data_IF_726497068210
#
_entry.id   IF_726497068210
#
_cell.length_a   1.000
_cell.length_b   1.000
_cell.length_c   1.000
_cell.angle_alpha   90.00
_cell.angle_beta   90.00
_cell.angle_gamma   90.00
#
_symmetry.space_group_name_H-M   'P 1'
#
loop_
_entity.id
_entity.type
_entity.pdbx_description
1 polymer ?
#
# COMPACT_ATOMS: atom_id res chain seq x y z
N UNK A 1 -91.25 41.16 19.25
CA UNK A 1 -90.42 41.18 20.42
C UNK A 1 -88.78 40.55 20.55
N UNK A 2 -88.20 41.76 20.52
CA UNK A 2 -86.33 41.14 20.40
C UNK A 2 -86.14 41.52 19.01
N UNK A 3 -84.95 42.71 18.96
CA UNK A 3 -84.20 43.17 17.94
C UNK A 3 -82.85 42.64 18.23
N UNK A 4 -82.30 41.87 17.12
CA UNK A 4 -81.02 41.74 17.05
C UNK A 4 -80.21 43.05 16.04
N UNK A 5 -78.95 43.66 16.39
CA UNK A 5 -78.57 44.46 15.95
C UNK A 5 -77.35 43.37 15.04
N UNK A 6 -76.23 43.89 13.82
CA UNK A 6 -75.48 43.81 12.71
C UNK A 6 -74.53 44.56 14.00
N UNK A 7 -73.38 44.20 14.10
CA UNK A 7 -72.05 44.85 14.05
C UNK A 7 -71.56 44.12 13.10
N UNK A 8 -70.36 45.05 12.32
CA UNK A 8 -69.89 45.28 10.57
C UNK A 8 -68.51 45.01 11.27
N UNK A 9 -67.54 43.78 11.74
CA UNK A 9 -66.41 44.15 11.45
C UNK A 9 -65.48 44.13 10.72
N UNK A 10 -64.85 45.59 10.40
CA UNK A 10 -64.08 45.65 9.74
C UNK A 10 -62.42 44.88 9.40
N UNK A 11 -62.24 43.36 8.53
CA UNK A 11 -61.01 43.42 8.59
C UNK A 11 -60.29 43.58 7.58
N UNK A 12 -58.94 44.45 8.59
CA UNK A 12 -57.78 45.01 7.72
C UNK A 12 -56.81 43.65 7.45
N UNK A 13 -56.27 43.51 6.25
CA UNK A 13 -55.79 42.63 5.92
C UNK A 13 -54.49 43.39 5.49
N UNK A 14 -53.86 42.85 6.32
CA UNK A 14 -52.33 43.39 6.35
C UNK A 14 -51.35 42.51 5.27
N UNK A 15 -51.39 42.38 3.94
CA UNK A 15 -50.04 41.91 3.29
C UNK A 15 -48.75 42.23 3.79
N UNK A 16 -47.82 41.01 4.69
CA UNK A 16 -46.54 41.07 5.34
C UNK A 16 -46.02 40.52 3.75
N UNK A 17 -44.83 41.99 3.36
CA UNK A 17 -43.96 41.19 1.65
C UNK A 17 -43.21 40.68 2.75
N UNK A 18 -42.83 39.64 2.32
CA UNK A 18 -41.15 38.44 2.87
C UNK A 18 -40.41 39.80 1.89
N UNK A 19 -39.11 40.47 3.29
CA UNK A 19 -38.01 41.00 3.01
C UNK A 19 -37.36 39.77 2.44
N UNK A 20 -36.38 40.11 1.39
CA UNK A 20 -35.22 38.76 1.30
C UNK A 20 -33.86 39.53 1.46
N UNK A 21 -33.78 39.90 3.04
CA UNK A 21 -32.78 39.99 3.64
C UNK A 21 -31.23 39.16 3.82
N UNK A 22 -31.50 38.05 3.67
CA UNK A 22 -30.66 37.00 3.99
C UNK A 22 -29.40 36.23 2.99
N UNK A 23 -29.49 36.59 1.67
CA UNK A 23 -28.95 36.66 0.95
C UNK A 23 -27.72 37.19 0.54
N UNK A 24 -27.49 38.22 0.49
CA UNK A 24 -26.23 39.35 0.59
C UNK A 24 -25.39 38.85 1.40
N UNK A 25 -25.25 38.38 2.62
CA UNK A 25 -24.58 38.60 3.76
C UNK A 25 -23.91 37.23 4.05
N UNK A 26 -24.44 36.18 3.52
CA UNK A 26 -23.71 35.26 3.32
C UNK A 26 -22.48 34.88 2.22
N UNK A 27 -23.07 35.58 1.12
CA UNK A 27 -21.33 35.25 -0.36
C UNK A 27 -20.73 36.22 -0.04
N UNK A 28 -21.09 37.70 0.58
CA UNK A 28 -20.15 38.88 1.30
C UNK A 28 -18.86 38.13 2.01
N UNK A 29 -19.41 37.32 2.79
CA UNK A 29 -18.46 36.26 4.04
C UNK A 29 -18.04 35.18 3.28
N UNK A 30 -18.34 34.48 2.37
CA UNK A 30 -17.69 33.51 2.14
C UNK A 30 -16.61 33.88 1.01
N UNK A 31 -17.06 35.32 0.08
CA UNK A 31 -15.37 36.22 -0.33
C UNK A 31 -14.75 36.72 0.75
N UNK A 32 -15.11 36.84 1.58
CA UNK A 32 -14.11 38.03 2.44
C UNK A 32 -13.24 36.45 3.38
N UNK A 33 -13.59 35.33 3.11
CA UNK A 33 -13.05 34.38 3.54
C UNK A 33 -12.37 34.15 3.26
N UNK A 34 -12.59 33.46 1.95
CA UNK A 34 -11.63 32.83 0.21
C UNK A 34 -10.12 34.18 0.57
N UNK A 35 -10.83 35.12 0.58
CA UNK A 35 -9.44 36.46 0.23
C UNK A 35 -8.54 36.33 1.26
N UNK A 36 -9.22 35.91 2.60
CA UNK A 36 -8.71 35.81 3.89
C UNK A 36 -7.57 35.02 3.37
N UNK A 37 -7.90 33.79 3.34
CA UNK A 37 -6.99 32.18 3.07
C UNK A 37 -5.85 32.55 2.22
N UNK A 38 -6.68 33.08 1.24
CA UNK A 38 -5.31 33.45 -0.01
C UNK A 38 -4.33 33.90 0.83
N UNK A 39 -4.51 34.93 1.27
CA UNK A 39 -3.73 35.93 1.91
C UNK A 39 -2.30 35.38 3.02
N UNK A 40 -3.36 34.85 3.91
CA UNK A 40 -2.53 33.86 4.82
C UNK A 40 -1.98 32.77 4.53
N UNK A 41 -2.27 31.83 3.14
CA UNK A 41 -1.43 30.98 2.71
C UNK A 41 -0.20 31.54 1.53
N UNK A 42 -0.50 32.73 0.89
CA UNK A 42 0.67 33.17 0.30
C UNK A 42 1.65 33.83 1.39
N UNK A 43 1.45 34.34 2.58
CA UNK A 43 2.40 34.82 2.76
C UNK A 43 2.84 33.64 4.32
N UNK A 44 2.11 33.12 4.36
CA UNK A 44 2.95 31.68 4.85
C UNK A 44 4.23 30.82 3.86
N UNK A 45 3.45 30.85 2.85
CA UNK A 45 4.46 29.92 1.59
C UNK A 45 5.65 31.16 1.45
N UNK A 46 5.62 32.23 1.20
CA UNK A 46 6.34 32.91 1.19
C UNK A 46 7.41 33.21 2.61
N UNK A 47 7.34 33.31 3.48
CA UNK A 47 7.58 33.02 4.74
C UNK A 47 8.62 31.55 4.50
N UNK A 48 7.76 30.61 4.70
CA UNK A 48 8.42 29.51 4.29
C UNK A 48 9.76 29.20 2.99
N UNK A 49 9.35 29.39 1.95
CA UNK A 49 9.98 29.44 1.00
C UNK A 49 11.47 30.34 1.34
N UNK A 50 11.58 30.91 1.58
CA UNK A 50 12.94 31.92 2.22
C UNK A 50 13.55 31.50 3.29
N UNK A 51 12.65 30.23 3.83
CA UNK A 51 13.49 29.77 4.87
C UNK A 51 14.57 28.41 4.84
N UNK A 52 15.35 28.50 4.02
CA UNK A 52 16.04 27.22 3.33
C UNK A 52 17.49 26.94 4.32
N UNK A 53 17.52 27.71 5.60
CA UNK A 53 18.06 27.37 6.71
C UNK A 53 17.59 26.53 7.78
N UNK A 54 16.47 26.22 7.60
CA UNK A 54 15.37 25.63 9.03
C UNK A 54 14.85 24.40 8.43
N UNK A 55 14.79 24.09 7.12
CA UNK A 55 14.88 22.92 6.50
C UNK A 55 16.09 21.78 6.94
N UNK A 56 15.64 20.69 7.67
CA UNK A 56 16.53 19.99 8.10
C UNK A 56 17.70 19.21 6.28
N UNK A 57 18.42 19.57 6.69
CA UNK A 57 19.26 18.90 5.25
C UNK A 57 18.33 17.81 4.68
N UNK A 58 18.45 17.71 2.97
CA UNK A 58 17.52 16.85 2.45
C UNK A 58 18.67 15.71 2.57
N UNK A 59 18.45 14.61 3.58
CA UNK A 59 18.76 13.42 3.10
C UNK A 59 18.17 12.86 2.12
N UNK A 60 19.15 13.52 0.46
CA UNK A 60 19.11 12.11 -0.25
C UNK A 60 19.50 10.62 0.48
N UNK A 61 18.44 10.09 0.60
CA UNK A 61 18.22 8.89 0.74
C UNK A 61 18.70 8.02 -0.30
N UNK A 62 20.02 7.96 -0.52
CA UNK A 62 20.95 7.10 -1.87
C UNK A 62 19.87 5.93 -2.27
N UNK A 63 19.12 6.53 -3.69
CA UNK A 63 18.19 5.75 -3.91
C UNK A 63 18.83 4.42 -3.51
N UNK A 64 18.09 2.88 -2.88
CA UNK A 64 18.46 1.95 -2.37
C UNK A 64 19.27 1.51 -3.27
N UNK A 65 20.60 1.19 -3.86
CA UNK A 65 20.99 0.88 -5.02
C UNK A 65 20.66 -0.39 -4.95
N UNK A 66 20.00 -0.82 -5.75
CA UNK A 66 19.43 -2.22 -6.19
C UNK A 66 20.33 -3.05 -6.74
N UNK A 67 21.26 -3.24 -5.49
CA UNK A 67 22.84 -4.03 -5.71
C UNK A 67 22.06 -6.15 -5.40
N UNK A 68 20.66 -6.04 -6.04
CA UNK A 68 20.53 -7.35 -6.61
C UNK A 68 20.21 -7.67 -7.83
N UNK A 69 19.88 -8.68 -8.28
CA UNK A 69 19.51 -8.96 -9.75
C UNK A 69 18.40 -8.44 -9.77
N UNK A 70 18.36 -7.45 -11.15
CA UNK A 70 17.19 -6.97 -11.74
C UNK A 70 15.99 -8.08 -12.53
N UNK A 71 14.57 -7.58 -12.48
CA UNK A 71 13.73 -8.88 -13.60
C UNK A 71 13.46 -8.40 -14.55
N UNK A 72 14.47 -9.42 -15.34
CA UNK A 72 14.48 -9.74 -16.79
C UNK A 72 13.09 -10.34 -17.25
N UNK A 73 12.37 -10.79 -16.46
CA UNK A 73 10.95 -11.62 -17.18
C UNK A 73 9.77 -11.02 -18.24
N UNK A 74 9.14 -11.84 -19.14
CA UNK A 74 8.39 -11.03 -19.66
C UNK A 74 6.89 -11.21 -19.54
N UNK A 75 6.75 -11.46 -18.00
CA UNK A 75 5.03 -11.78 -17.23
C UNK A 75 4.64 -10.16 -17.31
N UNK A 76 3.78 -9.54 -18.14
CA UNK A 76 2.72 -8.73 -18.09
C UNK A 76 1.73 -8.64 -17.59
N UNK A 77 1.15 -9.87 -16.84
CA UNK A 77 -0.41 -9.88 -16.68
C UNK A 77 -0.78 -9.43 -15.11
N UNK A 78 -2.30 -9.61 -14.95
CA UNK A 78 -2.65 -8.71 -13.50
C UNK A 78 -1.68 -8.62 -12.46
N UNK A 79 -1.31 -9.69 -11.97
CA UNK A 79 -0.27 -9.95 -10.70
C UNK A 79 0.73 -9.35 -10.89
N UNK A 80 1.34 -8.81 -11.78
CA UNK A 80 2.48 -7.88 -11.66
C UNK A 80 2.80 -7.06 -10.67
N UNK A 81 1.92 -6.18 -10.72
CA UNK A 81 1.73 -5.05 -9.85
C UNK A 81 1.53 -5.06 -8.40
N UNK A 82 0.35 -6.44 -8.34
CA UNK A 82 0.31 -6.69 -6.88
C UNK A 82 1.25 -7.31 -5.88
N UNK A 83 2.29 -7.97 -7.26
CA UNK A 83 3.88 -8.59 -6.23
C UNK A 83 4.26 -7.62 -6.63
N UNK A 84 4.57 -6.62 -6.66
CA UNK A 84 5.16 -5.58 -6.58
C UNK A 84 4.92 -4.78 -5.40
N UNK A 85 3.59 -4.28 -5.44
CA UNK A 85 3.12 -4.08 -4.28
C UNK A 85 3.03 -4.50 -2.76
N UNK A 86 2.81 -6.22 -2.94
CA UNK A 86 3.25 -6.85 -1.80
C UNK A 86 4.69 -6.72 -1.30
N UNK A 87 5.77 -6.92 -2.28
CA UNK A 87 7.09 -6.92 -2.29
C UNK A 87 7.54 -5.26 -1.35
N UNK A 88 6.70 -4.21 -1.58
CA UNK A 88 6.93 -2.55 -0.97
C UNK A 88 6.03 -2.93 0.06
N UNK A 89 5.49 -3.28 0.55
CA UNK A 89 4.61 -3.40 1.80
C UNK A 89 5.70 -4.10 2.68
N UNK A 90 6.32 -5.39 2.21
CA UNK A 90 7.07 -5.66 3.09
C UNK A 90 8.51 -5.88 3.15
N UNK A 91 8.67 -4.56 2.49
CA UNK A 91 10.61 -4.40 2.37
C UNK A 91 11.07 -5.10 1.66
N UNK A 92 10.65 -5.81 1.15
CA UNK A 92 11.63 -6.91 -0.18
C UNK A 92 11.62 -5.86 -1.22
N UNK A 93 12.96 -5.96 -1.38
CA UNK A 93 13.05 -5.81 -3.40
C UNK A 93 12.31 -6.26 -4.20
N UNK A 94 11.36 -5.19 -5.02
CA UNK A 94 10.59 -5.87 -5.74
C UNK A 94 11.35 -6.73 -6.98
N UNK A 95 12.60 -6.55 -7.62
CA UNK A 95 12.89 -7.47 -8.70
C UNK A 95 13.40 -8.94 -8.25
N UNK A 96 13.50 -9.16 -7.08
CA UNK A 96 13.98 -10.02 -6.06
C UNK A 96 12.49 -10.89 -6.01
N UNK A 97 11.76 -10.44 -5.62
CA UNK A 97 10.15 -11.05 -5.32
C UNK A 97 10.31 -11.73 -6.63
N UNK A 98 10.14 -10.78 -7.62
CA UNK A 98 9.03 -11.30 -8.83
C UNK A 98 10.13 -12.26 -9.86
N UNK A 99 11.59 -12.37 -9.35
CA UNK A 99 12.49 -13.18 -9.73
C UNK A 99 11.46 -14.27 -8.97
N UNK A 100 11.37 -14.45 -7.44
CA UNK A 100 11.29 -15.65 -6.85
C UNK A 100 9.63 -15.92 -7.04
N UNK A 101 8.59 -15.42 -7.70
CA UNK A 101 7.42 -15.95 -7.99
C UNK A 101 7.28 -16.18 -9.47
N UNK A 102 8.44 -15.85 -10.07
CA UNK A 102 8.50 -16.59 -11.69
C UNK A 102 9.19 -17.87 -11.30
N UNK A 103 10.03 -18.06 -10.62
CA UNK A 103 10.96 -19.40 -10.10
C UNK A 103 9.92 -20.35 -9.58
N UNK A 104 8.93 -20.01 -8.43
CA UNK A 104 8.00 -20.54 -7.79
C UNK A 104 6.86 -21.19 -8.88
N UNK A 105 6.19 -20.67 -9.82
CA UNK A 105 4.83 -20.67 -10.25
C UNK A 105 4.87 -20.15 -11.55
N UNK A 106 5.91 -20.09 -12.05
CA UNK A 106 6.23 -19.13 -13.72
C UNK A 106 4.39 -18.57 -13.73
N UNK A 107 4.36 -17.70 -12.52
CA UNK A 107 2.99 -17.02 -12.81
C UNK A 107 1.77 -17.69 -12.39
N UNK A 108 1.78 -18.95 -12.30
CA UNK A 108 0.55 -19.70 -12.47
C UNK A 108 0.04 -19.13 -10.95
N UNK A 109 -1.30 -18.77 -10.67
CA UNK A 109 -2.11 -19.13 -9.64
C UNK A 109 -2.39 -19.75 -8.92
N UNK A 110 -2.86 -21.42 -9.89
CA UNK A 110 -3.60 -22.28 -9.27
C UNK A 110 -2.05 -23.40 -9.10
N UNK A 111 -1.20 -23.18 -9.34
CA UNK A 111 0.25 -24.38 -9.06
C UNK A 111 -0.06 -25.06 -7.90
N UNK A 112 0.47 -25.94 -7.76
CA UNK A 112 0.10 -26.89 -6.19
C UNK A 112 1.37 -27.77 -6.68
N UNK A 113 2.39 -27.84 -6.52
CA UNK A 113 3.85 -28.79 -6.10
C UNK A 113 3.10 -29.75 -5.47
N UNK A 114 4.12 -30.97 -5.92
CA UNK A 114 4.02 -32.65 -5.12
C UNK A 114 3.97 -32.48 -3.76
N UNK A 115 4.54 -31.32 -3.12
CA UNK A 115 4.95 -31.25 -2.01
C UNK A 115 3.46 -30.43 -1.16
N UNK A 116 2.63 -30.07 -2.22
CA UNK A 116 1.47 -29.68 -1.61
C UNK A 116 2.11 -27.69 -1.53
N UNK A 117 2.86 -27.32 -1.67
CA UNK A 117 3.04 -25.61 -1.89
C UNK A 117 2.03 -25.00 -3.05
N UNK A 118 1.24 -24.43 -2.40
CA UNK A 118 0.10 -23.27 -3.16
C UNK A 118 0.38 -22.24 -3.44
N UNK A 119 -0.39 -22.00 -4.91
CA UNK A 119 -0.37 -20.59 -5.53
C UNK A 119 1.21 -19.85 -6.09
N UNK A 120 0.63 -18.55 -6.01
CA UNK A 120 2.09 -17.75 -7.18
C UNK A 120 3.34 -17.70 -6.67
N UNK A 121 3.32 -17.71 -5.00
CA UNK A 121 4.85 -17.93 -4.05
C UNK A 121 4.66 -18.95 -3.10
N UNK A 122 3.94 -20.39 -4.24
CA UNK A 122 4.48 -21.63 -3.35
C UNK A 122 4.18 -21.60 -2.17
N UNK A 123 2.86 -21.43 -1.10
CA UNK A 123 3.12 -21.26 0.72
C UNK A 123 2.94 -22.51 0.33
N UNK A 124 3.98 -23.37 1.13
CA UNK A 124 3.08 -24.30 2.54
C UNK A 124 2.01 -24.35 3.10
N UNK A 125 0.82 -25.18 2.97
CA UNK A 125 -0.08 -25.13 3.79
C UNK A 125 -0.21 -24.51 5.11
N UNK A 126 1.45 -25.72 5.94
CA UNK A 126 2.01 -24.88 7.57
C UNK A 126 2.49 -23.44 7.76
N UNK A 127 2.97 -22.65 6.36
CA UNK A 127 3.18 -21.57 6.44
C UNK A 127 2.43 -20.46 6.36
N UNK A 128 1.36 -20.78 5.25
CA UNK A 128 0.37 -20.03 5.08
C UNK A 128 -0.86 -20.13 6.27
N UNK A 129 -1.14 -20.81 6.68
CA UNK A 129 -1.65 -21.18 8.70
C UNK A 129 -1.07 -20.04 9.53
N UNK A 130 0.26 -20.50 9.58
CA UNK A 130 1.21 -19.64 10.44
C UNK A 130 1.09 -18.40 10.06
N UNK A 131 0.88 -17.42 8.62
CA UNK A 131 0.80 -16.22 8.41
C UNK A 131 -0.58 -15.87 8.39
N UNK A 132 -1.59 -16.89 8.32
CA UNK A 132 -2.97 -16.73 8.98
C UNK A 132 -3.59 -16.30 7.04
N UNK A 133 -2.95 -16.87 6.17
CA UNK A 133 -3.46 -16.28 5.07
C UNK A 133 -3.86 -17.46 4.04
N UNK A 134 -4.58 -17.55 3.28
CA UNK A 134 -5.35 -18.21 2.28
C UNK A 134 -4.63 -18.19 0.95
N UNK A 135 -4.05 -19.62 0.69
CA UNK A 135 -2.77 -19.72 0.04
C UNK A 135 -3.42 -19.92 -1.53
N UNK A 136 -4.60 -20.03 -1.53
CA UNK A 136 -5.81 -19.99 -2.56
C UNK A 136 -5.85 -18.70 -3.29
N UNK A 137 -6.13 -17.94 -2.51
CA UNK A 137 -6.26 -16.60 -2.81
C UNK A 137 -4.65 -16.09 -3.21
N UNK A 138 -4.81 -14.99 -4.65
CA UNK A 138 -3.50 -14.84 -4.87
C UNK A 138 -2.57 -13.70 -4.68
N UNK A 139 -4.04 -12.50 -4.09
CA UNK A 139 -3.22 -11.13 -3.17
C UNK A 139 -2.88 -12.01 -1.88
N UNK A 140 -2.86 -12.76 -1.01
CA UNK A 140 -2.82 -13.17 0.16
C UNK A 140 -1.91 -14.08 -0.02
N UNK A 141 -1.63 -14.84 -1.36
CA UNK A 141 -0.75 -15.40 -1.22
C UNK A 141 0.69 -14.81 -1.99
N UNK A 142 0.22 -13.62 -2.40
CA UNK A 142 1.63 -12.71 -3.00
C UNK A 142 2.09 -12.18 -1.72
N UNK A 143 1.30 -11.56 -0.62
CA UNK A 143 1.58 -10.38 0.19
C UNK A 143 1.79 -11.62 1.55
N UNK A 144 1.86 -12.81 1.64
CA UNK A 144 2.27 -14.19 2.65
C UNK A 144 3.55 -14.44 2.22
N UNK A 145 3.83 -14.24 0.84
CA UNK A 145 5.02 -14.73 0.79
C UNK A 145 5.91 -13.99 0.58
N UNK A 146 5.82 -12.32 0.29
CA UNK A 146 6.42 -11.33 0.61
C UNK A 146 7.12 -11.19 1.71
N UNK A 147 6.03 -11.19 3.14
CA UNK A 147 6.16 -11.06 4.45
C UNK A 147 6.99 -12.18 4.74
N UNK A 148 6.75 -13.80 4.42
CA UNK A 148 7.87 -15.06 4.64
C UNK A 148 8.91 -14.46 4.07
N UNK A 149 9.17 -14.17 3.31
CA UNK A 149 10.55 -13.84 2.57
C UNK A 149 11.38 -12.95 3.61
N UNK A 150 10.58 -11.48 3.94
CA UNK A 150 11.31 -10.79 4.63
C UNK A 150 11.38 -11.29 6.18
N UNK A 151 10.32 -11.85 6.89
CA UNK A 151 11.14 -12.74 8.18
C UNK A 151 12.23 -13.70 7.76
N UNK A 152 12.84 -14.06 7.23
CA UNK A 152 13.53 -14.97 6.67
C UNK A 152 14.92 -13.88 6.29
N UNK A 153 14.99 -12.64 5.82
CA UNK A 153 15.49 -11.59 5.73
C UNK A 153 15.99 -11.41 7.33
N UNK A 154 15.04 -10.81 7.58
CA UNK A 154 15.71 -10.13 9.07
C UNK A 154 16.27 -11.28 10.21
N UNK A 155 15.75 -12.68 10.27
CA UNK A 155 16.57 -13.64 10.91
C UNK A 155 17.93 -13.88 10.45
N UNK A 156 18.14 -13.92 9.05
CA UNK A 156 19.98 -14.25 8.16
C UNK A 156 20.80 -12.96 7.89
N UNK A 157 19.85 -12.10 7.77
CA UNK A 157 20.47 -10.65 7.29
C UNK A 157 21.02 -10.26 5.88
N UNK A 158 20.56 -11.44 5.41
CA UNK A 158 21.10 -11.33 3.80
C UNK A 158 19.49 -12.51 2.74
N UNK A 159 19.49 -11.75 1.61
CA UNK A 159 18.63 -12.12 0.73
C UNK A 159 18.99 -13.31 0.04
N UNK A 160 20.62 -13.43 0.15
CA UNK A 160 20.65 -15.27 -0.57
C UNK A 160 20.42 -15.93 0.71
N UNK A 161 20.80 -15.62 1.78
CA UNK A 161 20.38 -16.84 3.06
C UNK A 161 18.79 -16.76 3.28
N UNK A 162 17.66 -15.50 2.75
CA UNK A 162 16.76 -15.44 2.84
C UNK A 162 15.89 -16.64 1.94
N UNK A 163 16.44 -16.57 1.00
CA UNK A 163 16.33 -17.25 -0.55
C UNK A 163 16.27 -18.75 -0.32
N UNK A 164 17.51 -19.07 0.86
CA UNK A 164 18.16 -20.45 0.63
C UNK A 164 16.44 -20.83 2.13
N UNK A 165 16.70 -20.00 3.07
CA UNK A 165 15.81 -20.28 3.99
C UNK A 165 13.83 -20.52 3.29
N UNK A 166 13.72 -19.55 2.87
CA UNK A 166 12.20 -19.97 2.07
C UNK A 166 12.13 -20.98 1.11
N UNK A 167 13.55 -21.52 0.55
CA UNK A 167 13.33 -22.92 -0.30
C UNK A 167 13.35 -24.19 0.84
N UNK A 168 14.42 -24.06 1.21
CA UNK A 168 14.69 -25.41 2.39
C UNK A 168 14.65 -25.45 3.60
N UNK A 169 13.71 -24.00 4.13
CA UNK A 169 13.34 -23.96 5.43
C UNK A 169 14.55 -23.51 6.72
N UNK A 170 14.23 -22.31 7.25
CA UNK A 170 15.02 -22.04 8.82
C UNK A 170 16.16 -22.98 9.03
N UNK A 171 15.69 -23.60 9.42
CA UNK A 171 16.53 -25.16 9.88
C UNK A 171 17.50 -25.48 9.45
N UNK A 172 17.25 -25.38 7.94
CA UNK A 172 18.49 -26.03 7.12
C UNK A 172 19.79 -25.51 7.04
N UNK A 173 18.95 -24.14 7.12
CA UNK A 173 19.81 -22.80 6.79
C UNK A 173 20.79 -22.52 8.17
N UNK A 174 20.48 -22.60 9.14
CA UNK A 174 21.15 -23.00 10.47
C UNK A 174 21.54 -23.69 10.53
N UNK A 175 21.67 -24.84 10.45
CA UNK A 175 22.27 -26.28 10.55
C UNK A 175 23.12 -26.33 9.80
N UNK A 176 23.20 -25.84 8.61
CA UNK A 176 24.18 -25.27 7.49
C UNK A 176 25.23 -24.30 7.64
N UNK A 177 24.91 -23.71 8.72
CA UNK A 177 25.48 -21.85 8.92
C UNK A 177 25.72 -21.63 7.72
N UNK A 178 24.61 -21.28 6.89
CA UNK A 178 24.93 -20.99 5.09
C UNK A 178 23.70 -21.80 4.20
N UNK A 179 23.55 -21.25 3.23
CA UNK A 179 23.21 -21.67 1.90
C UNK A 179 23.24 -23.53 2.43
N UNK A 180 22.12 -24.33 2.34
CA UNK A 180 22.43 -25.98 2.34
C UNK A 180 23.14 -26.62 0.85
N UNK A 181 23.51 -27.50 1.14
CA UNK A 181 24.55 -28.44 0.32
C UNK A 181 23.25 -29.27 -0.89
N UNK A 182 22.03 -28.45 -0.59
CA UNK A 182 20.88 -29.44 -1.44
C UNK A 182 21.06 -28.66 -2.91
N UNK A 183 21.05 -29.94 -3.86
CA UNK A 183 21.46 -29.18 -5.30
C UNK A 183 20.31 -28.08 -5.79
N UNK A 184 19.46 -28.61 -5.09
CA UNK A 184 17.92 -28.02 -5.34
C UNK A 184 18.01 -26.38 -5.28
N UNK A 185 17.85 -26.42 -3.83
CA UNK A 185 18.22 -24.92 -2.42
C UNK A 185 19.05 -24.04 -3.56
N UNK A 186 20.78 -24.87 -3.93
CA UNK A 186 21.89 -24.10 -4.22
C UNK A 186 21.60 -23.38 -5.96
N UNK A 187 20.71 -24.44 -6.51
CA UNK A 187 20.36 -23.66 -8.07
C UNK A 187 19.07 -22.61 -8.07
N UNK A 188 18.59 -22.87 -6.93
CA UNK A 188 17.19 -21.96 -6.64
C UNK A 188 17.27 -20.71 -6.09
N UNK A 189 18.50 -20.10 -5.62
CA UNK A 189 19.48 -19.21 -5.22
C UNK A 189 20.31 -18.50 -6.05
N UNK A 190 20.94 -19.77 -6.96
CA UNK A 190 21.62 -19.06 -8.30
C UNK A 190 20.79 -18.36 -9.12
N UNK A 191 19.63 -19.22 -9.45
CA UNK A 191 18.93 -18.94 -10.75
C UNK A 191 18.06 -17.43 -10.31
N UNK A 192 17.41 -16.95 -9.07
CA UNK A 192 16.95 -15.77 -7.90
C UNK A 192 18.09 -14.58 -7.78
N UNK A 193 19.43 -15.00 -6.84
CA UNK A 193 19.84 -14.31 -7.06
C UNK A 193 20.84 -13.60 -7.99
N UNK A 194 21.31 -14.82 -8.52
CA UNK A 194 22.42 -14.10 -9.61
C UNK A 194 23.79 -15.23 -8.57
N UNK A 195 24.85 -15.55 -9.59
CA UNK A 195 26.05 -15.84 -9.23
C UNK A 195 26.61 -14.83 -8.70
#
# INVERSE_FOLDING_TARGET
MRVFGFLAGFATVVTAIPVHAQDLSTRNRTTLFSSQLEVLDGRAASQYANSVRLQPPRVEIPAATNTGPQYNGNYRGQFLDIAKAAARRNRVPEDLFLRLVQQESAWNPNAVSHAGAIGLAQLMPGTADYLRVNARDPYQNLDGGARYLREQYDTFGSWRLALAAYNAGPGAVQRYNGVPPFRETRNYVRVIWGS
#
